data_IF_058947653522
#
_entry.id   IF_058947653522
#
_cell.length_a   1.000
_cell.length_b   1.000
_cell.length_c   1.000
_cell.angle_alpha   90.00
_cell.angle_beta   90.00
_cell.angle_gamma   90.00
#
_symmetry.space_group_name_H-M   'P 1'
#
loop_
_entity.id
_entity.type
_entity.pdbx_description
1 polymer ?
#
# COMPACT_ATOMS: atom_id res chain seq x y z
N UNK A 1 42.68 -38.14 -5.61
CA UNK A 1 41.72 -37.44 -5.74
C UNK A 1 41.58 -36.83 -7.14
N UNK A 2 40.60 -37.12 -8.41
CA UNK A 2 41.42 -36.63 -9.35
C UNK A 2 41.08 -35.20 -9.54
N UNK A 3 41.97 -34.77 -10.89
CA UNK A 3 41.94 -33.22 -11.52
C UNK A 3 40.93 -33.41 -12.82
N UNK A 4 40.40 -32.82 -12.93
CA UNK A 4 39.75 -33.28 -14.10
C UNK A 4 39.66 -31.76 -14.98
N UNK A 5 40.23 -32.15 -16.30
CA UNK A 5 39.92 -32.22 -17.93
C UNK A 5 40.18 -30.14 -18.44
N UNK A 6 41.38 -30.22 -18.79
CA UNK A 6 40.96 -29.31 -20.56
C UNK A 6 39.98 -29.52 -21.00
N UNK A 7 39.17 -28.34 -21.58
CA UNK A 7 38.60 -28.38 -22.80
C UNK A 7 39.06 -26.87 -23.56
N UNK A 8 39.43 -27.41 -24.92
CA UNK A 8 40.03 -26.17 -25.69
C UNK A 8 39.24 -26.54 -26.85
N UNK A 9 38.97 -24.95 -27.51
CA UNK A 9 38.02 -24.93 -28.64
C UNK A 9 36.62 -25.06 -28.97
N UNK A 10 35.81 -24.12 -29.33
CA UNK A 10 35.72 -23.89 -30.47
C UNK A 10 35.13 -22.95 -31.00
N UNK A 11 35.46 -22.29 -32.17
CA UNK A 11 34.39 -20.63 -32.81
C UNK A 11 33.16 -20.63 -32.71
N UNK A 12 32.53 -19.50 -33.12
CA UNK A 12 31.94 -18.83 -33.34
C UNK A 12 31.09 -19.19 -34.94
N UNK A 13 30.13 -19.54 -35.12
CA UNK A 13 29.53 -18.84 -36.50
C UNK A 13 27.78 -18.33 -36.84
N UNK A 14 27.80 -16.81 -36.79
CA UNK A 14 26.67 -16.70 -37.29
C UNK A 14 25.31 -16.97 -37.38
N UNK A 15 24.54 -16.36 -37.61
CA UNK A 15 23.53 -15.80 -37.68
C UNK A 15 22.08 -16.56 -38.84
N UNK A 16 21.02 -16.48 -38.07
CA UNK A 16 19.95 -16.68 -38.86
C UNK A 16 18.67 -15.77 -37.80
N UNK A 17 17.85 -14.77 -38.76
CA UNK A 17 16.17 -14.62 -38.42
C UNK A 17 15.92 -14.25 -37.03
N UNK A 18 15.88 -13.16 -37.41
CA UNK A 18 14.55 -11.47 -37.46
C UNK A 18 13.39 -11.66 -36.96
N UNK A 19 12.98 -10.63 -36.38
CA UNK A 19 11.69 -9.76 -36.24
C UNK A 19 11.99 -8.93 -34.94
N UNK A 20 11.97 -8.00 -35.10
CA UNK A 20 11.61 -6.55 -34.81
C UNK A 20 10.31 -7.18 -33.96
N UNK A 21 10.64 -6.27 -32.82
CA UNK A 21 9.30 -5.26 -32.50
C UNK A 21 10.25 -4.45 -31.48
N UNK A 22 9.57 -3.16 -31.33
CA UNK A 22 10.19 -2.27 -30.66
C UNK A 22 10.24 -2.79 -29.03
N UNK A 23 11.27 -2.34 -28.42
CA UNK A 23 11.08 -2.27 -26.62
C UNK A 23 10.08 -1.00 -26.67
N UNK A 24 8.69 -0.74 -26.59
CA UNK A 24 7.92 -0.01 -26.22
C UNK A 24 8.38 0.42 -24.73
N UNK A 25 9.27 1.35 -24.32
CA UNK A 25 8.91 2.07 -23.20
C UNK A 25 7.80 2.16 -23.26
N UNK A 26 6.92 1.67 -22.52
CA UNK A 26 5.88 1.74 -21.25
C UNK A 26 6.85 2.31 -20.36
N UNK A 27 7.44 3.29 -20.19
CA UNK A 27 7.03 4.73 -19.26
C UNK A 27 6.91 4.00 -17.94
N UNK A 28 7.06 5.40 -16.77
CA UNK A 28 6.78 4.88 -15.50
C UNK A 28 5.93 4.39 -14.85
N UNK A 29 5.25 3.53 -15.24
CA UNK A 29 4.38 2.44 -14.75
C UNK A 29 4.42 3.21 -13.37
N UNK A 30 3.26 4.42 -12.55
CA UNK A 30 2.80 4.13 -10.93
C UNK A 30 2.68 2.88 -11.16
N UNK A 31 3.19 2.15 -10.11
CA UNK A 31 2.40 1.19 -9.02
C UNK A 31 0.75 1.28 -8.62
N UNK A 32 0.36 1.98 -9.26
CA UNK A 32 -1.44 2.67 -8.65
C UNK A 32 -2.31 1.82 -8.14
N UNK A 33 -2.11 0.20 -8.82
CA UNK A 33 -3.39 -0.58 -8.67
C UNK A 33 -3.08 -1.46 -6.70
N UNK A 34 -2.07 -1.64 -6.27
CA UNK A 34 -2.17 -2.01 -4.90
C UNK A 34 -1.90 -0.86 -3.54
N UNK A 35 -1.86 -0.10 -4.14
CA UNK A 35 -1.74 1.09 -2.64
C UNK A 35 -3.35 1.52 -3.09
N UNK A 36 -4.21 1.80 -4.23
CA UNK A 36 -5.71 2.27 -3.83
C UNK A 36 -6.79 1.38 -3.34
N UNK A 37 -6.20 -0.02 -4.00
CA UNK A 37 -7.10 -1.24 -3.45
C UNK A 37 -6.90 -1.26 -1.99
N UNK A 38 -5.61 -0.58 -1.29
CA UNK A 38 -5.42 -1.04 0.37
C UNK A 38 -6.09 0.27 0.80
N UNK A 39 -6.46 0.85 0.20
CA UNK A 39 -6.90 2.86 0.76
C UNK A 39 -8.27 2.44 0.94
N UNK A 40 -8.82 1.43 -0.10
CA UNK A 40 -10.32 1.37 0.14
C UNK A 40 -10.85 0.17 0.96
N UNK A 41 -10.00 -0.80 0.79
CA UNK A 41 -10.09 -1.76 1.92
C UNK A 41 -10.06 -1.18 3.69
N UNK A 42 -8.73 -0.61 3.75
CA UNK A 42 -8.78 0.63 5.37
C UNK A 42 -10.05 1.08 5.76
N UNK A 43 -10.67 2.18 4.36
CA UNK A 43 -11.99 3.37 4.42
C UNK A 43 -12.89 1.96 4.96
N UNK A 44 -13.17 0.74 4.60
CA UNK A 44 -14.48 0.23 4.36
C UNK A 44 -14.27 -0.58 5.76
N UNK A 45 -13.03 -0.66 6.49
CA UNK A 45 -12.42 -1.40 7.31
C UNK A 45 -12.78 -0.26 8.53
N UNK A 46 -12.72 1.12 8.36
CA UNK A 46 -12.86 2.42 9.11
C UNK A 46 -14.35 2.43 9.07
N UNK A 47 -15.18 2.39 8.59
CA UNK A 47 -16.46 2.72 8.49
C UNK A 47 -17.21 1.65 9.24
N UNK A 48 -16.93 0.27 9.19
CA UNK A 48 -17.20 -0.85 9.59
C UNK A 48 -17.26 -0.82 11.08
N UNK A 49 -15.88 0.01 11.59
CA UNK A 49 -15.48 -0.20 13.18
C UNK A 49 -16.93 1.02 13.60
N UNK A 50 -16.02 2.43 12.81
CA UNK A 50 -16.76 3.83 13.28
C UNK A 50 -18.53 3.49 13.68
N UNK A 51 -19.08 2.52 12.65
CA UNK A 51 -20.67 2.06 12.55
C UNK A 51 -20.70 1.30 14.07
N UNK A 52 -19.97 0.59 14.44
CA UNK A 52 -20.46 0.19 15.55
C UNK A 52 -20.20 0.71 16.92
N UNK A 53 -19.48 1.55 16.33
CA UNK A 53 -18.73 2.71 17.81
C UNK A 53 -19.07 4.02 17.47
N UNK A 54 -20.75 4.50 17.59
CA UNK A 54 -20.89 5.86 17.23
C UNK A 54 -20.39 6.86 18.20
N UNK A 55 -19.89 6.70 19.54
CA UNK A 55 -19.31 7.03 20.78
C UNK A 55 -17.88 7.64 20.52
N UNK A 56 -17.49 7.27 19.43
CA UNK A 56 -16.07 7.52 18.80
C UNK A 56 -15.13 6.42 19.33
N UNK A 57 -14.33 6.19 19.00
CA UNK A 57 -13.03 5.02 19.36
C UNK A 57 -11.68 5.52 19.44
N UNK A 58 -10.65 5.42 20.69
CA UNK A 58 -9.75 5.93 20.50
C UNK A 58 -8.58 5.58 19.67
N UNK A 59 -7.62 6.33 18.97
CA UNK A 59 -6.38 5.93 17.80
C UNK A 59 -5.91 4.33 18.08
N UNK A 60 -5.21 3.97 19.30
CA UNK A 60 -5.22 2.82 19.86
C UNK A 60 -6.01 1.48 19.53
N UNK A 61 -7.07 1.74 19.59
CA UNK A 61 -8.40 0.93 19.62
C UNK A 61 -8.55 0.66 17.82
N UNK A 62 -8.69 1.70 16.96
CA UNK A 62 -8.51 1.41 15.89
C UNK A 62 -7.15 1.02 14.98
N UNK A 63 -5.99 1.45 15.28
CA UNK A 63 -5.04 0.47 15.14
C UNK A 63 -4.73 -0.65 15.32
N UNK A 64 -5.74 -1.43 16.47
CA UNK A 64 -5.69 -3.06 17.02
C UNK A 64 -7.23 -3.58 16.43
N UNK A 65 -7.94 -3.17 15.94
CA UNK A 65 -8.82 -3.37 14.56
C UNK A 65 -8.64 -3.21 13.21
N UNK A 66 -7.79 -2.23 12.88
CA UNK A 66 -7.36 -2.56 11.63
C UNK A 66 -5.66 -2.29 11.57
N UNK A 67 -5.33 -3.93 10.98
CA UNK A 67 -3.89 -4.03 11.04
C UNK A 67 -3.80 -3.29 9.49
N UNK A 68 -4.05 -2.90 8.72
CA UNK A 68 -3.81 -1.89 7.81
C UNK A 68 -3.11 -0.87 8.05
N UNK A 69 -4.26 0.17 9.35
CA UNK A 69 -2.66 1.35 9.80
C UNK A 69 -1.64 0.73 10.22
N UNK A 70 -1.08 -0.24 10.25
CA UNK A 70 0.41 -0.12 10.52
C UNK A 70 1.26 -0.95 9.36
N UNK A 71 0.39 -0.99 8.64
CA UNK A 71 1.14 -1.56 6.86
C UNK A 71 2.18 -0.14 6.65
N UNK A 72 3.45 -0.25 6.26
CA UNK A 72 4.19 0.87 5.93
C UNK A 72 4.25 1.33 4.44
N UNK A 73 3.78 0.38 3.64
CA UNK A 73 3.21 0.81 2.59
C UNK A 73 1.88 1.83 2.44
N UNK A 74 0.76 1.71 3.31
CA UNK A 74 -0.41 2.85 3.35
C UNK A 74 0.05 3.60 4.34
N UNK A 75 1.51 3.95 4.77
CA UNK A 75 2.01 4.99 5.80
C UNK A 75 3.01 5.72 4.74
N UNK A 76 3.21 5.14 4.06
CA UNK A 76 3.97 6.24 2.84
C UNK A 76 3.51 7.65 2.34
N UNK A 77 4.34 8.39 2.67
CA UNK A 77 4.02 10.01 2.81
C UNK A 77 3.01 10.17 3.74
N UNK A 78 2.94 9.76 4.61
CA UNK A 78 2.28 9.98 5.84
C UNK A 78 3.12 10.14 7.41
N UNK A 79 3.50 10.81 8.13
CA UNK A 79 4.02 11.04 8.81
C UNK A 79 3.86 9.80 9.98
N UNK A 80 2.36 9.70 10.26
CA UNK A 80 1.46 8.50 11.12
C UNK A 80 0.48 8.31 10.79
N UNK A 81 -0.54 6.87 11.54
CA UNK A 81 -1.67 6.53 10.95
C UNK A 81 -2.36 7.17 11.19
N UNK A 82 -2.06 8.85 12.20
CA UNK A 82 -2.89 10.07 12.85
C UNK A 82 -2.93 10.43 11.18
N UNK A 83 -2.16 10.86 11.04
CA UNK A 83 -2.52 11.95 9.57
C UNK A 83 -2.97 11.23 8.19
N UNK A 84 -2.70 9.96 8.66
CA UNK A 84 -3.12 8.86 7.37
C UNK A 84 -5.10 9.08 7.17
N UNK A 85 -5.39 9.08 8.64
CA UNK A 85 -6.83 8.78 9.12
C UNK A 85 -7.42 10.30 8.83
N UNK A 86 -6.24 11.64 9.15
CA UNK A 86 -6.99 13.01 8.72
C UNK A 86 -7.07 13.14 7.90
N UNK A 87 -6.81 12.50 6.68
CA UNK A 87 -7.24 12.50 5.24
C UNK A 87 -8.05 12.02 4.79
N UNK A 88 -8.43 10.89 5.40
CA UNK A 88 -9.73 10.11 5.09
C UNK A 88 -11.16 10.70 5.88
N UNK A 89 -11.34 12.09 5.44
CA UNK A 89 -12.34 12.83 5.99
C UNK A 89 -13.54 12.59 5.58
N UNK A 90 -13.89 12.03 4.69
CA UNK A 90 -15.12 11.24 4.17
C UNK A 90 -15.72 9.84 4.69
N UNK A 91 -14.72 8.77 5.66
CA UNK A 91 -15.15 7.92 6.29
C UNK A 91 -14.85 8.22 7.54
N UNK A 92 -14.20 9.02 8.22
CA UNK A 92 -14.10 9.33 9.88
C UNK A 92 -13.57 10.70 10.09
N UNK A 93 -14.25 11.39 11.45
CA UNK A 93 -13.52 12.46 11.60
C UNK A 93 -12.66 12.19 13.14
N UNK A 94 -11.34 13.08 12.91
CA UNK A 94 -10.93 12.88 14.31
C UNK A 94 -10.91 14.24 15.52
N UNK A 95 -11.21 13.85 16.27
CA UNK A 95 -11.67 15.01 17.58
C UNK A 95 -10.09 14.66 18.94
N UNK A 96 -9.74 15.65 19.40
CA UNK A 96 -8.95 15.97 20.62
C UNK A 96 -7.62 15.69 20.11
N UNK A 97 -6.56 15.56 21.32
CA UNK A 97 -5.49 16.32 21.24
C UNK A 97 -4.57 15.09 21.52
N UNK A 98 -3.53 14.69 20.60
CA UNK A 98 -2.35 13.91 21.06
C UNK A 98 -2.95 12.24 21.13
N UNK A 99 -2.70 11.55 22.09
CA UNK A 99 -3.25 10.30 22.93
C UNK A 99 -4.29 10.02 23.03
N UNK A 100 -4.94 11.38 23.42
CA UNK A 100 -6.77 11.32 23.37
C UNK A 100 -7.18 11.83 22.02
N UNK A 101 -6.88 11.76 20.95
CA UNK A 101 -7.64 11.82 19.76
C UNK A 101 -8.62 10.20 19.50
N UNK A 102 -9.74 10.83 19.47
CA UNK A 102 -10.47 9.76 19.16
C UNK A 102 -10.90 9.95 18.08
N UNK A 103 -11.60 8.68 16.92
CA UNK A 103 -12.06 8.25 15.54
C UNK A 103 -13.42 8.00 16.03
N UNK A 104 -14.35 9.21 15.11
CA UNK A 104 -15.65 9.05 14.97
C UNK A 104 -16.09 8.64 13.84
N UNK A 105 -16.88 8.51 13.19
CA UNK A 105 -17.81 8.20 11.98
C UNK A 105 -17.30 9.97 11.53
N UNK A 106 -17.15 9.63 10.19
CA UNK A 106 -17.71 10.80 9.25
C UNK A 106 -19.22 10.49 9.13
N UNK A 107 -19.72 11.75 9.98
CA UNK A 107 -21.44 11.71 9.78
C UNK A 107 -21.94 11.95 8.46
N UNK A 108 -22.89 11.15 8.61
CA UNK A 108 -23.43 11.71 7.32
C UNK A 108 -24.34 12.98 7.10
N UNK A 109 -23.21 13.81 6.37
CA UNK A 109 -23.83 15.51 6.26
C UNK A 109 -25.30 15.41 5.90
N UNK A 110 -26.40 15.33 6.73
CA UNK A 110 -27.87 15.59 6.40
C UNK A 110 -27.72 17.25 6.05
#
# INVERSE_FOLDING_TARGET
MQGTNHECGSKSYKDALQRQMPQSASGPGKPATAQDGNKNRLKASLHSITCKHPEGVSLAQIRRWCPLLRDPGLLEGFASSKQLLASLTDVVRLQGYGVQTRVYPAAAQT
#
